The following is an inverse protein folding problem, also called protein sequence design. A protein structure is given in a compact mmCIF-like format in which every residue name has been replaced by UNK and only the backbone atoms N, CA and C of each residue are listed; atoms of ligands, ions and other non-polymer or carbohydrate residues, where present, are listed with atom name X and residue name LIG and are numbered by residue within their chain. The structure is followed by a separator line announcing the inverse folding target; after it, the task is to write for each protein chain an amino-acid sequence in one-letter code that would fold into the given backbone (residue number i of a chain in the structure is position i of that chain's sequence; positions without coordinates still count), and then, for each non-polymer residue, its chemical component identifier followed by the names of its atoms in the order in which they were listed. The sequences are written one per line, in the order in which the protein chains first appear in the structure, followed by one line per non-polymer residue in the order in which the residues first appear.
data_IF_345434112343
#
_entry.id   IF_345434112343
#
_cell.length_a   1.000
_cell.length_b   1.000
_cell.length_c   1.000
_cell.angle_alpha   90.00
_cell.angle_beta   90.00
_cell.angle_gamma   90.00
#
_symmetry.space_group_name_H-M   'P 1'
#
loop_
_entity.id
_entity.type
_entity.pdbx_description
1 polymer ?
#
# COMPACT_ATOMS: atom_id res chain seq x y z
N UNK A 1 -6.72 18.34 -29.76
CA UNK A 1 -6.34 17.22 -28.57
C UNK A 1 -5.70 15.62 -29.30
N UNK A 2 -5.00 15.78 -28.70
CA UNK A 2 -4.08 14.28 -28.84
C UNK A 2 -4.72 13.05 -27.87
N UNK A 3 -4.37 11.75 -28.52
CA UNK A 3 -5.13 10.54 -27.65
C UNK A 3 -3.78 10.32 -26.80
N UNK A 4 -3.75 9.62 -25.61
CA UNK A 4 -2.63 9.09 -25.03
C UNK A 4 -3.09 8.03 -24.29
N UNK A 5 -2.51 6.98 -24.69
CA UNK A 5 -2.66 5.81 -23.48
C UNK A 5 -1.73 5.75 -22.57
N UNK A 6 -1.87 4.94 -21.78
CA UNK A 6 -1.70 5.48 -19.98
C UNK A 6 -1.47 3.53 -19.39
N UNK A 7 -0.64 3.07 -19.47
CA UNK A 7 -0.46 1.57 -18.74
C UNK A 7 -0.50 2.13 -17.80
N UNK A 8 -1.92 1.44 -16.89
CA UNK A 8 -2.13 1.99 -15.19
C UNK A 8 -1.88 -0.07 -15.03
N UNK A 9 -0.94 -0.55 -13.45
CA UNK A 9 -1.48 -1.64 -12.87
C UNK A 9 -2.53 -2.00 -12.21
N UNK A 10 -2.97 -3.11 -12.57
CA UNK A 10 -4.38 -3.70 -12.08
C UNK A 10 -4.57 -2.96 -10.34
N UNK A 11 -3.71 -3.06 -9.89
CA UNK A 11 -3.78 -2.51 -8.24
C UNK A 11 -4.13 -1.18 -8.00
N UNK A 12 -4.35 -0.16 -9.04
CA UNK A 12 -4.26 0.92 -9.00
C UNK A 12 -5.54 1.62 -9.67
N UNK A 13 -5.96 0.06 -10.21
CA UNK A 13 -7.63 0.37 -10.59
C UNK A 13 -8.06 1.22 -9.65
N UNK A 14 -9.10 1.87 -9.63
CA UNK A 14 -10.58 1.99 -8.78
C UNK A 14 -11.49 0.65 -8.73
N UNK A 15 -11.94 0.42 -7.89
CA UNK A 15 -12.57 -0.66 -7.49
C UNK A 15 -12.50 -1.32 -5.97
N UNK A 16 -13.22 -2.65 -6.07
CA UNK A 16 -13.03 -3.55 -5.15
C UNK A 16 -11.33 -4.20 -5.07
N UNK A 17 -10.79 -4.18 -4.29
CA UNK A 17 -9.11 -4.76 -3.86
C UNK A 17 -8.76 -6.21 -4.46
N UNK A 18 -8.41 -6.21 -5.10
CA UNK A 18 -7.82 -7.19 -5.81
C UNK A 18 -6.95 -8.34 -4.82
N UNK A 19 -6.13 -7.92 -3.97
CA UNK A 19 -5.53 -8.59 -2.73
C UNK A 19 -5.75 -7.78 -1.32
N UNK A 20 -5.63 -8.48 -0.26
CA UNK A 20 -5.40 -7.66 1.06
C UNK A 20 -5.00 -8.80 2.06
N UNK A 21 -3.83 -7.98 2.61
CA UNK A 21 -2.99 -8.46 3.63
C UNK A 21 -2.75 -7.82 4.82
N UNK A 22 -2.74 -8.65 6.22
CA UNK A 22 -2.46 -7.91 7.39
C UNK A 22 -0.77 -7.52 7.62
N UNK A 23 -0.74 -6.71 8.16
CA UNK A 23 0.32 -6.07 8.67
C UNK A 23 1.30 -7.15 9.82
N UNK A 24 2.19 -7.78 9.92
CA UNK A 24 2.78 -8.34 10.73
C UNK A 24 3.09 -7.46 12.18
N UNK A 25 2.95 -6.50 11.88
CA UNK A 25 3.87 -5.62 13.26
C UNK A 25 2.22 -4.55 14.07
N UNK A 26 1.69 -4.10 13.25
CA UNK A 26 0.05 -3.43 13.83
C UNK A 26 -1.15 -4.12 13.34
N UNK A 27 -1.61 -5.11 12.68
CA UNK A 27 -2.37 -5.75 12.67
C UNK A 27 -3.37 -5.08 11.35
N UNK A 28 -3.06 -4.06 10.73
CA UNK A 28 -3.88 -2.88 9.47
C UNK A 28 -3.62 -3.32 8.30
N UNK A 29 -5.16 -3.69 7.87
CA UNK A 29 -5.14 -4.33 6.45
C UNK A 29 -4.56 -3.37 5.67
N UNK A 30 -3.52 -3.64 4.84
CA UNK A 30 -3.27 -3.64 3.71
C UNK A 30 -3.53 -3.68 2.31
N UNK A 31 -3.77 -2.96 1.17
CA UNK A 31 -4.84 -3.08 0.43
C UNK A 31 -3.56 -3.06 -0.91
N UNK A 32 -3.55 -4.46 -2.36
CA UNK A 32 -3.35 -3.88 -3.02
C UNK A 32 -2.27 -3.96 -3.36
N UNK A 33 -0.84 -4.78 -2.95
CA UNK A 33 0.61 -5.12 -3.02
C UNK A 33 0.80 -3.78 -3.00
N UNK A 34 0.54 -2.99 -1.23
CA UNK A 34 1.12 -2.02 -0.95
C UNK A 34 1.72 -2.16 0.42
N UNK A 35 1.94 -3.69 0.05
CA UNK A 35 2.91 -4.09 1.59
C UNK A 35 4.45 -3.94 1.30
N UNK A 36 5.57 -3.83 2.64
CA UNK A 36 7.02 -3.90 2.26
C UNK A 36 7.10 -4.92 3.28
N UNK A 37 8.39 -5.44 2.42
CA UNK A 37 8.86 -7.22 2.47
C UNK A 37 10.46 -6.35 3.62
N UNK A 38 10.13 -6.38 4.86
CA UNK A 38 11.32 -6.37 5.62
C UNK A 38 11.63 -7.65 6.48
N UNK A 39 13.01 -7.62 6.52
CA UNK A 39 13.21 -9.39 7.51
C UNK A 39 12.89 -10.34 7.50
N UNK A 40 11.90 -10.57 6.18
CA UNK A 40 10.83 -11.42 5.94
C UNK A 40 9.35 -11.27 6.66
N UNK A 41 9.30 -10.11 7.03
CA UNK A 41 8.06 -10.05 7.62
C UNK A 41 7.00 -8.94 6.62
N UNK A 42 5.87 -9.00 6.58
CA UNK A 42 5.01 -8.60 5.61
C UNK A 42 4.34 -7.07 6.86
N UNK A 43 4.89 -5.69 6.32
CA UNK A 43 4.52 -4.51 6.94
C UNK A 43 3.41 -3.93 6.37
N UNK A 44 2.78 -2.47 6.64
CA UNK A 44 2.80 -1.70 6.31
C UNK A 44 3.48 -0.74 6.22
N UNK A 45 3.33 0.32 5.11
CA UNK A 45 3.90 1.57 5.04
C UNK A 45 4.69 2.20 6.15
N UNK A 46 3.41 2.73 7.10
CA UNK A 46 3.96 3.28 7.79
C UNK A 46 4.73 2.74 9.73
N UNK A 47 4.67 1.45 9.09
CA UNK A 47 5.36 0.56 10.13
C UNK A 47 6.95 0.20 9.56
N UNK A 48 6.95 -0.08 8.53
CA UNK A 48 8.56 0.28 7.81
C UNK A 48 9.15 1.45 7.81
N UNK A 49 8.49 2.64 6.96
CA UNK A 49 9.36 3.55 6.67
C UNK A 49 8.90 4.70 7.66
N UNK A 50 7.81 4.64 8.74
CA UNK A 50 7.04 5.66 9.61
C UNK A 50 6.01 6.57 8.80
N UNK A 51 4.70 7.00 9.45
CA UNK A 51 3.93 7.72 8.60
C UNK A 51 4.07 8.79 7.89
N UNK A 52 3.30 9.18 7.82
CA UNK A 52 3.49 10.39 6.52
C UNK A 52 2.85 11.62 7.41
N UNK A 53 2.27 11.52 8.10
CA UNK A 53 1.80 12.58 9.28
C UNK A 53 3.12 12.47 10.37
N UNK A 54 2.30 13.96 11.08
CA UNK A 54 3.15 14.12 12.70
C UNK A 54 2.02 14.31 13.72
N UNK A 55 2.60 13.21 14.71
CA UNK A 55 1.53 14.03 15.52
C UNK A 55 2.00 15.08 16.60
N UNK A 56 0.74 16.00 16.94
CA UNK A 56 0.65 17.10 17.37
C UNK A 56 -0.02 16.92 18.83
N UNK A 57 1.13 17.29 19.47
CA UNK A 57 1.14 17.00 21.51
C UNK A 57 -0.22 18.30 21.73
#
# INVERSE_FOLDING_TARGET
MKNIKIDIPPEDLPGKPLNTVNCQQCGEKIFDKREVIRNGKILCKACADGPYYHVLD
#
